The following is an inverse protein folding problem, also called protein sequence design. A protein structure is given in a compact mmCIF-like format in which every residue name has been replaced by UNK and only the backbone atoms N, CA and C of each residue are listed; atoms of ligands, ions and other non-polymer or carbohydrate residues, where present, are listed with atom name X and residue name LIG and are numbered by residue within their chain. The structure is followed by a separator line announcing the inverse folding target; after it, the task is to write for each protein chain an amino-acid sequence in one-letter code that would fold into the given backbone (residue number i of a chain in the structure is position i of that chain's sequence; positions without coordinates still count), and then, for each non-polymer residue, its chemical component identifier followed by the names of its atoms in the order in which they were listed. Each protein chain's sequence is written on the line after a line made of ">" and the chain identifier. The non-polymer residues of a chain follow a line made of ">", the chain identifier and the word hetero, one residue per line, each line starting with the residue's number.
data_IF_112016914695
#
_entry.id   IF_112016914695
#
_cell.length_a   1.000
_cell.length_b   1.000
_cell.length_c   1.000
_cell.angle_alpha   90.00
_cell.angle_beta   90.00
_cell.angle_gamma   90.00
#
_symmetry.space_group_name_H-M   'P 1'
#
loop_
_entity.id
_entity.type
_entity.pdbx_description
1 polymer ?
#
# COMPACT_ATOMS: atom_id res chain seq x y z
N UNK A 1 8.46 -7.26 1.15
CA UNK A 1 7.26 -7.63 1.44
C UNK A 1 6.63 -6.14 1.54
N UNK A 2 5.56 -5.67 1.08
CA UNK A 2 4.75 -4.47 1.19
C UNK A 2 3.38 -4.80 1.21
N UNK A 3 2.68 -3.82 2.55
CA UNK A 3 1.54 -4.37 3.10
C UNK A 3 0.89 -2.11 2.95
N UNK A 4 -0.13 -2.69 2.16
CA UNK A 4 -1.72 -1.54 1.77
C UNK A 4 -1.79 -1.09 2.93
N UNK A 5 -2.27 -1.51 4.10
CA UNK A 5 -2.97 -1.86 5.21
C UNK A 5 -4.35 -2.17 5.64
N UNK A 6 -4.60 -1.27 6.78
CA UNK A 6 -6.63 -1.60 7.06
C UNK A 6 -6.82 -0.02 7.62
N UNK A 7 -8.24 -0.20 7.40
CA UNK A 7 -8.81 0.56 7.62
C UNK A 7 -8.80 1.07 8.94
N UNK A 8 -9.01 2.10 9.89
CA UNK A 8 -9.23 2.36 11.30
C UNK A 8 -10.29 2.91 11.62
N UNK A 9 -10.74 2.28 12.74
CA UNK A 9 -11.92 2.06 13.30
C UNK A 9 -12.20 3.48 13.94
N UNK A 10 -13.66 4.12 13.46
CA UNK A 10 -13.94 5.53 14.33
C UNK A 10 -14.91 5.43 14.81
N UNK A 11 -15.75 4.95 14.86
CA UNK A 11 -17.11 4.28 15.86
C UNK A 11 -17.39 2.78 15.80
N UNK A 12 -18.59 2.24 16.38
CA UNK A 12 -18.97 1.13 16.47
C UNK A 12 -19.32 0.57 15.04
N UNK A 13 -19.59 1.40 14.19
CA UNK A 13 -20.45 0.59 13.04
C UNK A 13 -19.34 1.39 11.74
N UNK A 14 -18.36 2.89 12.03
CA UNK A 14 -18.11 3.56 11.14
C UNK A 14 -16.48 3.30 11.06
N UNK A 15 -15.55 3.31 9.79
CA UNK A 15 -14.03 3.50 10.00
C UNK A 15 -13.97 4.94 9.55
N UNK A 16 -12.84 5.00 9.40
CA UNK A 16 -12.36 6.39 8.89
C UNK A 16 -12.28 5.42 7.40
N UNK A 17 -12.00 6.88 6.34
CA UNK A 17 -11.26 6.62 5.04
C UNK A 17 -10.11 5.85 4.92
N UNK A 18 -10.05 4.78 3.91
CA UNK A 18 -9.05 4.04 3.42
C UNK A 18 -8.01 4.72 3.03
N UNK A 19 -6.84 5.12 3.11
CA UNK A 19 -5.57 5.58 2.36
C UNK A 19 -4.75 4.23 2.32
N UNK A 20 -4.44 3.43 1.44
CA UNK A 20 -3.11 2.45 1.19
C UNK A 20 -1.70 3.51 2.03
N UNK A 21 -1.07 2.45 2.33
CA UNK A 21 0.66 2.86 2.41
C UNK A 21 1.09 3.84 1.13
N UNK A 22 1.54 4.51 1.33
CA UNK A 22 2.19 5.30 -0.11
C UNK A 22 3.09 4.72 -0.75
N UNK A 23 4.15 4.00 -0.14
CA UNK A 23 5.21 3.25 -0.62
C UNK A 23 4.79 1.86 -1.21
N UNK A 24 3.44 1.62 -1.00
CA UNK A 24 2.85 0.11 -1.74
C UNK A 24 1.97 0.49 -2.44
N UNK A 25 1.24 1.52 -2.39
CA UNK A 25 0.78 2.42 -4.00
C UNK A 25 1.42 2.91 -4.91
N UNK A 26 2.63 3.43 -4.56
CA UNK A 26 3.60 3.63 -5.38
C UNK A 26 4.13 2.49 -6.02
N UNK A 27 4.46 1.49 -5.71
CA UNK A 27 4.79 -0.06 -5.87
C UNK A 27 3.76 -0.74 -6.74
N UNK A 28 2.67 -0.07 -6.55
CA UNK A 28 1.55 -1.18 -6.96
C UNK A 28 0.28 -0.69 -7.85
N UNK A 29 0.39 0.58 -7.85
CA UNK A 29 -1.01 0.77 -7.91
C UNK A 29 -1.93 0.98 -7.33
N UNK A 30 -2.39 -0.16 -6.70
CA UNK A 30 -3.28 -0.92 -5.63
C UNK A 30 -3.55 0.10 -4.12
N UNK A 31 -5.04 0.90 -4.47
CA UNK A 31 -5.74 1.31 -3.43
C UNK A 31 -6.45 0.45 -2.45
N UNK A 32 -6.47 -0.98 -2.81
CA UNK A 32 -7.06 -1.45 -1.91
C UNK A 32 -6.71 -2.14 -0.97
N UNK A 33 -7.45 -2.32 0.75
CA UNK A 33 -7.40 -2.57 2.25
C UNK A 33 -6.82 -3.74 2.03
N UNK A 34 -5.60 -4.57 2.92
CA UNK A 34 -5.46 -5.97 3.35
C UNK A 34 -5.09 -6.46 1.64
N UNK A 35 -4.33 -5.89 1.48
CA UNK A 35 -3.36 -6.35 -0.10
C UNK A 35 -2.07 -6.17 0.47
N UNK A 36 -0.90 -7.15 -0.26
CA UNK A 36 -0.12 -7.77 0.20
C UNK A 36 0.76 -7.83 -1.17
N UNK A 37 2.20 -7.22 -1.27
CA UNK A 37 2.96 -7.77 -2.42
C UNK A 37 4.34 -8.51 -1.61
N UNK A 38 4.71 -9.38 -2.38
CA UNK A 38 5.81 -10.12 -2.12
C UNK A 38 6.48 -10.61 -3.09
N UNK A 39 7.75 -10.14 -3.23
CA UNK A 39 8.81 -10.07 -4.11
C UNK A 39 9.84 -11.44 -3.37
N UNK A 40 10.03 -12.81 -4.01
CA UNK A 40 10.76 -13.49 -3.74
C UNK A 40 12.14 -13.19 -4.69
N UNK A 41 13.19 -13.00 -3.94
CA UNK A 41 14.42 -13.10 -5.20
C UNK A 41 15.20 -14.37 -4.66
N UNK A 42 15.36 -15.39 -5.79
CA UNK A 42 16.77 -16.25 -5.73
C UNK A 42 18.04 -16.04 -6.49
N UNK A 43 19.00 -15.39 -5.92
CA UNK A 43 19.77 -15.15 -7.12
C UNK A 43 19.51 -14.16 -8.00
N UNK A 44 19.39 -13.82 -9.13
CA UNK A 44 19.04 -12.97 -10.09
C UNK A 44 17.54 -13.34 -10.46
N UNK A 45 16.92 -14.42 -10.14
CA UNK A 45 15.54 -14.68 -9.93
C UNK A 45 14.13 -13.87 -9.30
N UNK A 46 13.56 -13.22 -9.52
CA UNK A 46 12.53 -12.24 -8.58
C UNK A 46 11.22 -13.07 -9.44
N UNK A 47 10.81 -13.25 -8.44
CA UNK A 47 9.09 -13.32 -8.44
C UNK A 47 8.11 -12.87 -7.44
N UNK A 48 7.51 -11.88 -8.14
CA UNK A 48 6.62 -11.49 -7.42
C UNK A 48 5.35 -11.62 -7.47
N UNK A 49 4.41 -11.60 -6.25
CA UNK A 49 2.78 -11.96 -6.07
C UNK A 49 2.22 -10.69 -5.43
N UNK A 50 0.94 -10.55 -6.13
CA UNK A 50 0.60 -9.72 -5.54
C UNK A 50 -1.08 -10.15 -4.62
N UNK A 51 -1.02 -10.52 -3.09
CA UNK A 51 -2.11 -10.89 -2.47
C UNK A 51 -3.45 -10.21 -2.43
N UNK A 52 -4.64 -10.24 -2.83
CA UNK A 52 -5.67 -9.14 -2.69
C UNK A 52 -6.81 -10.00 -2.02
N UNK A 53 -7.83 -9.06 -1.47
CA UNK A 53 -8.78 -9.90 -0.81
C UNK A 53 -9.73 -10.19 -2.07
N UNK A 54 -10.11 -11.35 -1.96
CA UNK A 54 -11.18 -11.88 -3.04
C UNK A 54 -12.46 -10.88 -2.81
N UNK A 55 -13.01 -11.11 -4.32
CA UNK A 55 -14.77 -10.53 -4.54
C UNK A 55 -15.40 -11.48 -3.32
N UNK A 56 -16.25 -10.40 -2.84
CA UNK A 56 -17.11 -10.43 -1.39
C UNK A 56 -18.19 -9.61 -2.03
N UNK A 57 -19.16 -10.62 -2.68
CA UNK A 57 -20.75 -9.55 -2.76
C UNK A 57 -21.10 -8.49 -1.36
N UNK A 58 -21.24 -9.37 -0.42
CA UNK A 58 -21.66 -8.90 1.17
C UNK A 58 -21.27 -7.91 1.52
N UNK A 59 -19.62 -8.28 1.39
CA UNK A 59 -18.74 -7.12 2.03
C UNK A 59 -18.62 -6.24 1.39
N UNK A 60 -18.90 -5.93 -0.06
CA UNK A 60 -18.66 -5.16 -1.22
C UNK A 60 -19.77 -4.14 -1.38
N UNK A 61 -21.07 -4.22 -0.94
CA UNK A 61 -21.89 -3.73 -0.33
C UNK A 61 -21.80 -2.31 0.39
N UNK A 62 -20.82 -2.35 1.72
CA UNK A 62 -20.52 -2.07 2.94
C UNK A 62 -19.33 -1.16 2.60
N UNK A 63 -18.07 -1.65 1.69
CA UNK A 63 -17.13 -1.24 1.66
C UNK A 63 -16.27 -1.23 0.44
N UNK A 64 -17.22 -1.08 -0.46
CA UNK A 64 -16.96 -0.64 -2.12
C UNK A 64 -16.72 -2.29 -3.08
N UNK A 65 -16.60 -1.90 -4.21
CA UNK A 65 -15.81 -2.62 -4.83
C UNK A 65 -14.42 -2.96 -4.47
N UNK A 66 -14.10 -4.35 -4.53
CA UNK A 66 -12.98 -5.34 -4.60
C UNK A 66 -12.28 -5.47 -6.13
N UNK A 67 -11.08 -5.58 -6.58
CA UNK A 67 -10.66 -5.85 -7.46
C UNK A 67 -10.57 -7.43 -7.76
N UNK A 68 -11.13 -8.09 -8.98
CA UNK A 68 -10.67 -8.77 -9.65
C UNK A 68 -9.04 -9.02 -9.56
N UNK A 69 -9.13 -10.50 -10.04
CA UNK A 69 -7.26 -11.09 -10.38
C UNK A 69 -6.90 -9.93 -11.64
N UNK A 70 -8.07 -10.16 -12.25
CA UNK A 70 -7.44 -9.43 -13.53
C UNK A 70 -7.49 -8.07 -13.81
N UNK A 71 -8.56 -7.06 -13.10
CA UNK A 71 -8.48 -5.62 -12.81
C UNK A 71 -6.90 -5.98 -12.51
N UNK A 72 -6.65 -5.91 -11.07
CA UNK A 72 -5.53 -6.20 -9.99
C UNK A 72 -4.30 -6.27 -11.43
N UNK A 73 -4.13 -7.44 -11.75
CA UNK A 73 -3.39 -7.79 -13.22
C UNK A 73 -2.54 -6.61 -14.10
N UNK A 74 -4.22 -5.91 -14.34
CA UNK A 74 -3.78 -4.79 -15.37
C UNK A 74 -3.44 -3.52 -14.47
N UNK A 75 -4.03 -2.90 -13.58
CA UNK A 75 -3.31 -1.94 -12.73
C UNK A 75 -1.83 -2.00 -12.24
N UNK A 76 -1.65 -3.36 -11.31
CA UNK A 76 -0.01 -3.38 -10.85
C UNK A 76 0.65 -3.79 -11.99
N UNK A 77 0.42 -4.28 -13.09
CA UNK A 77 1.74 -4.97 -13.46
C UNK A 77 2.01 -6.43 -13.12
N UNK A 78 2.02 -6.57 -12.16
CA UNK A 78 2.25 -7.69 -11.71
C UNK A 78 1.42 -9.22 -12.05
N UNK A 79 2.40 -10.09 -12.63
CA UNK A 79 1.95 -11.30 -12.98
C UNK A 79 0.71 -12.46 -12.37
N UNK A 80 1.77 -12.64 -11.20
CA UNK A 80 1.14 -13.23 -10.43
C UNK A 80 0.17 -13.02 -9.35
N UNK A 81 -1.61 -13.15 -9.28
CA UNK A 81 -2.18 -12.83 -8.30
C UNK A 81 -3.19 -13.62 -7.54
N UNK A 82 -3.00 -13.33 -5.94
CA UNK A 82 -3.03 -14.59 -5.45
C UNK A 82 -4.34 -13.93 -4.19
N UNK A 83 -4.83 -14.78 -3.18
CA UNK A 83 -5.70 -14.90 -2.25
C UNK A 83 -5.02 -14.28 -1.50
N UNK A 84 -5.54 -12.81 -0.57
CA UNK A 84 -4.74 -12.32 0.56
C UNK A 84 -4.60 -13.10 1.79
N UNK A 85 -5.77 -14.55 2.51
CA UNK A 85 -5.67 -15.75 3.16
C UNK A 85 -4.68 -16.10 2.83
N UNK A 86 -3.68 -16.33 1.61
CA UNK A 86 -2.75 -17.50 0.99
C UNK A 86 -1.00 -17.14 1.82
N UNK A 87 -1.15 -15.55 1.89
CA UNK A 87 0.42 -14.89 2.04
C UNK A 87 1.24 -15.75 3.29
N UNK A 88 0.32 -15.24 4.40
CA UNK A 88 0.87 -16.17 5.48
C UNK A 88 1.42 -17.26 5.49
N UNK A 89 1.03 -18.73 4.48
CA UNK A 89 1.25 -19.77 4.56
C UNK A 89 2.34 -19.79 3.32
N UNK A 90 1.97 -18.99 2.49
CA UNK A 90 3.58 -19.05 1.40
C UNK A 90 4.77 -18.44 2.07
N UNK A 91 4.60 -17.56 2.84
CA UNK A 91 6.19 -16.56 3.57
C UNK A 91 6.22 -18.01 4.57
N UNK A 92 4.92 -18.80 5.39
CA UNK A 92 5.62 -20.20 5.87
C UNK A 92 6.49 -21.12 5.60
N UNK A 93 6.10 -21.92 4.06
CA UNK A 93 6.51 -22.51 3.28
C UNK A 93 8.25 -21.53 2.63
N UNK A 94 8.68 -20.65 2.28
CA UNK A 94 9.41 -20.02 2.20
C UNK A 94 10.42 -19.74 3.39
N UNK A 95 9.68 -19.26 4.14
CA UNK A 95 11.23 -19.85 6.22
C UNK A 95 11.33 -20.77 5.91
N UNK A 96 10.74 -21.85 5.91
CA UNK A 96 11.03 -23.52 6.00
C UNK A 96 11.95 -24.07 4.98
N UNK A 97 11.64 -23.53 4.08
CA UNK A 97 12.64 -24.26 3.18
C UNK A 97 14.26 -23.89 2.99
N UNK A 98 14.47 -23.29 3.96
CA UNK A 98 15.82 -22.19 4.94
C UNK A 98 16.54 -21.75 3.59
N UNK A 99 15.77 -21.42 2.28
CA UNK A 99 16.49 -20.91 1.44
C UNK A 99 16.46 -18.69 1.13
N UNK A 100 15.62 -18.53 2.25
CA UNK A 100 15.49 -17.24 2.91
C UNK A 100 15.71 -17.12 4.14
N UNK A 101 17.18 -16.23 4.24
CA UNK A 101 17.51 -15.66 5.60
C UNK A 101 17.23 -13.91 5.93
N UNK A 102 16.30 -13.60 5.04
CA UNK A 102 16.33 -12.19 5.02
C UNK A 102 15.06 -11.45 4.49
N UNK A 103 14.31 -10.65 5.47
CA UNK A 103 12.87 -10.17 5.12
C UNK A 103 13.10 -8.64 4.90
N UNK A 104 13.06 -8.33 3.36
CA UNK A 104 13.03 -7.06 3.23
C UNK A 104 11.58 -6.23 3.25
N UNK A 105 11.59 -4.99 4.08
CA UNK A 105 9.88 -4.26 4.39
C UNK A 105 10.59 -2.78 4.46
N UNK A 106 9.18 -1.96 4.09
CA UNK A 106 9.38 -0.44 4.39
C UNK A 106 8.84 -0.46 5.87
N UNK A 107 10.00 -0.02 6.61
CA UNK A 107 9.83 0.13 8.15
C UNK A 107 9.51 1.86 8.53
N UNK A 108 9.24 2.75 7.39
CA UNK A 108 9.78 3.96 7.71
C UNK A 108 8.68 4.33 9.22
N UNK A 109 9.28 5.12 9.92
CA UNK A 109 8.75 5.69 10.90
C UNK A 109 8.96 7.38 10.97
N UNK A 110 8.20 8.48 10.72
CA UNK A 110 8.19 9.73 10.82
C UNK A 110 8.52 9.99 12.21
N UNK A 111 8.00 9.60 13.32
CA UNK A 111 8.67 10.28 14.59
C UNK A 111 7.74 8.85 15.55
N UNK A 112 8.73 8.42 16.65
CA UNK A 112 8.92 7.60 17.07
C UNK A 112 7.40 7.35 18.10
N UNK A 113 6.44 8.58 18.40
CA UNK A 113 5.50 8.39 19.08
C UNK A 113 4.19 7.85 17.73
N UNK A 114 4.31 8.00 16.43
CA UNK A 114 3.21 7.74 15.52
C UNK A 114 2.57 6.30 15.93
N UNK A 115 1.46 5.92 15.42
CA UNK A 115 0.83 4.90 15.31
C UNK A 115 2.05 4.20 14.19
N UNK A 116 1.86 2.81 14.59
CA UNK A 116 2.24 1.44 14.16
C UNK A 116 2.15 1.18 12.94
N UNK A 117 2.04 1.70 11.45
CA UNK A 117 2.29 1.04 10.21
C UNK A 117 1.55 -0.58 10.56
N UNK A 118 1.15 -0.94 9.67
CA UNK A 118 0.98 -2.57 8.94
C UNK A 118 2.57 -2.98 8.60
N UNK A 119 3.38 -2.23 8.21
CA UNK A 119 4.50 -2.67 8.24
C UNK A 119 5.69 -3.06 9.93
N UNK A 120 5.18 -2.20 10.25
CA UNK A 120 5.88 -2.45 12.18
C UNK A 120 5.63 -3.08 12.32
N UNK A 121 4.10 -3.26 12.20
CA UNK A 121 3.04 -4.34 13.41
C UNK A 121 3.36 -5.82 12.75
N UNK A 122 3.72 -6.00 11.50
CA UNK A 122 4.13 -7.12 10.99
C UNK A 122 5.62 -7.50 11.24
N UNK A 123 6.59 -6.54 11.16
CA UNK A 123 7.77 -6.80 11.46
C UNK A 123 7.63 -6.95 13.52
N UNK A 124 7.24 -6.71 13.48
CA UNK A 124 7.06 -7.20 15.57
C UNK A 124 6.90 -8.90 15.51
N UNK A 125 6.03 -8.98 14.54
CA UNK A 125 5.50 -10.62 14.32
C UNK A 125 5.99 -11.51 14.10
N UNK A 126 7.45 -11.07 13.03
CA UNK A 126 8.03 -11.84 12.00
C UNK A 126 9.30 -11.79 13.02
N UNK A 127 9.76 -11.14 13.86
CA UNK A 127 11.07 -11.09 14.91
C UNK A 127 10.51 -12.77 16.00
N UNK A 128 9.13 -12.60 15.96
CA UNK A 128 8.67 -13.74 16.74
C UNK A 128 8.88 -14.76 16.48
N UNK A 129 8.47 -14.88 14.71
CA UNK A 129 8.05 -16.54 14.86
C UNK A 129 9.28 -17.15 13.53
N UNK A 130 10.17 -15.87 13.44
CA UNK A 130 11.73 -16.33 12.67
C UNK A 130 13.00 -15.07 13.49
N UNK A 131 13.12 -15.35 14.81
CA UNK A 131 14.02 -15.04 15.24
C UNK A 131 15.70 -15.09 14.85
N UNK A 132 15.75 -15.68 13.66
CA UNK A 132 16.70 -16.05 13.01
C UNK A 132 16.85 -15.46 12.16
N UNK A 133 15.75 -15.07 11.48
CA UNK A 133 15.65 -14.09 10.07
C UNK A 133 16.49 -12.85 10.08
N UNK A 134 17.20 -12.16 9.06
CA UNK A 134 17.13 -10.59 9.68
C UNK A 134 16.40 -10.04 8.71
N UNK A 135 15.41 -8.85 9.48
CA UNK A 135 14.79 -7.72 8.93
C UNK A 135 15.65 -6.87 8.64
N UNK A 136 15.22 -6.22 6.97
CA UNK A 136 16.11 -4.87 6.89
C UNK A 136 15.01 -3.98 6.43
N UNK A 137 15.34 -2.83 6.74
CA UNK A 137 14.62 -1.49 6.55
C UNK A 137 14.85 -1.10 4.77
N UNK A 138 14.16 -0.71 3.73
CA UNK A 138 14.08 -0.55 2.68
C UNK A 138 13.50 0.42 2.41
N UNK A 139 13.07 1.23 3.45
CA UNK A 139 12.31 2.32 3.26
C UNK A 139 13.00 3.33 2.29
N UNK A 140 14.81 3.63 2.66
CA UNK A 140 15.04 4.56 1.85
C UNK A 140 15.82 4.58 0.32
N UNK A 141 15.44 3.11 -0.01
CA UNK A 141 15.51 2.35 -1.23
C UNK A 141 14.78 3.10 -1.76
N UNK A 142 12.90 2.63 -1.17
CA UNK A 142 11.72 2.97 -1.90
C UNK A 142 11.92 4.86 -2.37
N UNK A 143 11.73 5.33 -1.32
CA UNK A 143 11.85 6.99 -1.06
C UNK A 143 12.84 7.70 -2.12
N UNK A 144 13.98 6.85 -2.34
CA UNK A 144 15.00 7.34 -3.48
C UNK A 144 14.57 6.86 -5.18
N UNK A 145 13.61 6.23 -5.32
CA UNK A 145 12.65 5.79 -6.48
C UNK A 145 11.75 6.83 -6.87
N UNK A 146 11.08 7.30 -5.71
CA UNK A 146 10.01 7.79 -5.65
C UNK A 146 10.44 9.30 -5.43
N UNK A 147 11.77 9.77 -5.51
CA UNK A 147 11.99 11.32 -5.49
C UNK A 147 12.54 11.95 -6.90
N UNK A 148 12.89 10.69 -7.63
CA UNK A 148 13.01 11.77 -9.05
C UNK A 148 11.64 10.69 -9.80
N UNK A 149 11.31 11.67 -10.54
CA UNK A 149 9.55 12.16 -11.22
C UNK A 149 9.96 11.39 -12.66
N UNK A 150 8.79 10.32 -12.92
CA UNK A 150 8.83 9.81 -14.14
C UNK A 150 7.70 10.49 -14.99
N UNK A 151 8.14 10.53 -16.13
CA UNK A 151 6.96 11.56 -17.12
C UNK A 151 5.71 11.50 -16.58
N UNK A 152 5.06 9.96 -16.61
CA UNK A 152 3.83 10.02 -16.35
C UNK A 152 3.67 10.69 -14.96
N UNK A 153 4.33 10.60 -13.68
CA UNK A 153 3.98 10.85 -13.10
C UNK A 153 3.65 12.09 -12.60
N UNK A 154 4.71 12.88 -13.70
CA UNK A 154 5.29 14.67 -13.54
C UNK A 154 3.63 15.16 -14.21
N UNK A 155 2.71 13.84 -15.40
CA UNK A 155 2.10 14.60 -16.24
C UNK A 155 0.86 14.41 -15.22
N UNK A 156 0.21 13.69 -14.09
CA UNK A 156 -0.64 13.27 -12.92
C UNK A 156 -0.84 14.47 -12.32
N UNK A 157 0.40 14.56 -11.52
CA UNK A 157 0.90 15.75 -11.12
C UNK A 157 0.57 17.29 -11.78
N UNK A 158 0.71 17.46 -12.74
CA UNK A 158 0.26 18.35 -13.59
C UNK A 158 -1.20 18.92 -13.77
N UNK A 159 -2.31 17.66 -14.20
CA UNK A 159 -3.11 17.03 -13.77
C UNK A 159 -4.35 17.73 -12.50
N UNK A 160 -3.75 17.34 -11.67
CA UNK A 160 -3.92 17.31 -10.22
C UNK A 160 -3.06 19.06 -9.92
N UNK A 161 -2.38 19.94 -10.12
CA UNK A 161 -2.24 21.15 -10.37
C UNK A 161 -3.39 21.96 -10.75
N UNK A 162 -3.81 21.72 -11.97
CA UNK A 162 -4.70 22.19 -12.77
C UNK A 162 -5.90 22.35 -12.08
N UNK A 163 -6.59 21.43 -12.04
CA UNK A 163 -8.01 20.82 -10.79
C UNK A 163 -8.04 21.85 -9.27
N UNK A 164 -6.82 22.02 -8.86
CA UNK A 164 -6.19 22.54 -7.78
C UNK A 164 -6.57 24.52 -7.65
N UNK A 165 -5.68 24.63 -8.70
CA UNK A 165 -5.50 25.69 -9.42
C UNK A 165 -7.00 26.21 -10.24
N UNK A 166 -8.25 25.35 -10.55
CA UNK A 166 -9.27 25.73 -11.36
C UNK A 166 -10.31 26.26 -10.18
N UNK A 167 -10.06 24.97 -8.73
CA UNK A 167 -11.29 25.05 -7.70
C UNK A 167 -10.89 26.42 -6.86
N UNK A 168 -9.37 27.11 -7.25
CA UNK A 168 -8.93 28.11 -6.47
C UNK A 168 -9.82 29.44 -7.24
N UNK A 169 -9.02 29.37 -8.54
CA UNK A 169 -9.98 30.67 -9.16
C UNK A 169 -11.25 30.77 -9.03
N UNK A 170 -12.34 29.47 -9.19
CA UNK A 170 -13.59 29.21 -9.08
C UNK A 170 -13.86 30.02 -7.23
N UNK A 171 -13.40 29.89 -6.32
CA UNK A 171 -13.54 30.57 -5.24
C UNK A 171 -13.47 31.84 -5.24
N UNK A 172 -11.86 31.94 -5.69
CA UNK A 172 -11.78 33.59 -6.02
C UNK A 172 -13.08 34.77 -7.15
N UNK A 173 -13.16 34.29 -7.57
CA UNK A 173 -14.13 34.58 -8.70
C UNK A 173 -15.76 34.72 -7.49
N UNK A 174 -16.17 33.49 -7.01
CA UNK A 174 -17.41 33.81 -5.87
C UNK A 174 -17.48 34.78 -5.23
N UNK A 175 -16.21 34.73 -4.53
CA UNK A 175 -15.84 35.66 -2.86
C UNK A 175 -16.63 36.96 -2.91
N UNK A 176 -17.13 37.76 -2.33
CA UNK A 176 -17.54 38.84 -2.13
C UNK A 176 -17.39 39.62 -0.93
N UNK A 177 -17.22 40.34 -0.62
CA UNK A 177 -17.26 41.27 1.11
C UNK A 177 -18.40 40.61 1.75
N UNK A 178 -18.21 40.45 2.89
CA UNK A 178 -19.36 40.37 4.07
C UNK A 178 -19.78 38.77 3.79
N UNK A 179 -19.04 37.85 2.80
CA UNK A 179 -19.45 36.50 3.19
C UNK A 179 -18.76 35.54 3.76
N UNK A 180 -19.15 34.37 4.73
CA UNK A 180 -18.44 34.16 5.52
C UNK A 180 -17.50 32.76 5.01
N UNK A 181 -16.58 31.93 5.59
CA UNK A 181 -15.52 31.04 4.66
C UNK A 181 -16.08 29.98 5.32
N UNK A 182 -16.98 29.82 5.36
CA UNK A 182 -18.13 28.48 5.63
C UNK A 182 -19.15 28.03 4.42
#
# INVERSE_FOLDING_TARGET
>A
TGFSGSSIRKTADENYPFYADRSFLYLTGIGQEHTVLMAEKDGEEVQETLYILPPDMLAERWTGKRFTPEEARARSGTAQIASSGEWENRLKLLMRSGRFEQIAMDLYRHDPEDADTESIRMARRLRKWYPAATLTDISRQIRRQRTIKQPCEIEAMREAVKITRDGILAMMKASKPGMYEY
#
